data_IF_060468367228
#
_entry.id   IF_060468367228
#
_cell.length_a   1.000
_cell.length_b   1.000
_cell.length_c   1.000
_cell.angle_alpha   90.00
_cell.angle_beta   90.00
_cell.angle_gamma   90.00
#
_symmetry.space_group_name_H-M   'P 1'
#
loop_
_entity.id
_entity.type
_entity.pdbx_description
1 polymer ?
#
# COMPACT_ATOMS: atom_id res chain seq x y z
N UNK A 1 43.31 -1.98 -10.59
CA UNK A 1 42.06 -2.64 -10.48
C UNK A 1 41.17 -1.24 -9.78
N UNK A 2 40.04 -0.59 -10.16
CA UNK A 2 39.28 0.41 -9.61
C UNK A 2 38.15 -0.59 -8.91
N UNK A 3 37.64 -0.90 -7.43
CA UNK A 3 36.72 -1.55 -6.81
C UNK A 3 35.67 -0.92 -7.07
N UNK A 4 34.76 -1.08 -7.79
CA UNK A 4 33.53 -0.89 -7.64
C UNK A 4 32.49 -0.48 -6.33
N UNK A 5 32.28 0.30 -5.58
CA UNK A 5 31.91 0.54 -4.35
C UNK A 5 30.40 -0.45 -4.74
N UNK A 6 29.81 -1.03 -3.81
CA UNK A 6 28.31 -1.26 -4.23
C UNK A 6 27.30 -0.40 -3.79
N UNK A 7 26.92 0.10 -5.38
CA UNK A 7 25.66 1.46 -4.91
C UNK A 7 24.52 0.75 -5.15
N UNK A 8 23.66 0.32 -4.54
CA UNK A 8 22.68 -0.43 -4.94
C UNK A 8 21.72 -0.49 -3.72
N UNK A 9 21.63 0.24 -2.69
CA UNK A 9 21.15 -0.18 -1.45
C UNK A 9 19.97 0.47 -1.25
N UNK A 10 20.15 1.85 -1.69
CA UNK A 10 19.31 3.48 -2.00
C UNK A 10 18.52 3.68 -3.33
N UNK A 11 18.74 2.92 -4.30
CA UNK A 11 18.39 3.29 -5.53
C UNK A 11 16.89 2.76 -6.20
N UNK A 12 16.18 2.31 -5.07
CA UNK A 12 14.73 1.62 -4.89
C UNK A 12 13.85 2.10 -3.91
N UNK A 13 12.68 2.05 -3.88
CA UNK A 13 11.62 1.99 -2.76
C UNK A 13 11.43 0.74 -2.27
N UNK A 14 10.98 0.15 -1.37
CA UNK A 14 10.72 -0.97 -1.07
C UNK A 14 9.03 -0.62 -0.44
N UNK A 15 8.41 -1.89 -1.10
CA UNK A 15 6.75 -1.70 -0.21
C UNK A 15 6.28 -2.96 -0.33
N UNK A 16 5.48 -2.89 1.05
CA UNK A 16 5.51 -4.12 1.59
C UNK A 16 3.89 -3.75 1.70
N UNK A 17 3.26 -5.12 0.81
CA UNK A 17 1.89 -4.95 0.31
C UNK A 17 0.60 -5.83 1.36
N UNK A 18 -0.08 -4.98 1.89
CA UNK A 18 -0.88 -5.37 3.20
C UNK A 18 -2.31 -4.76 2.67
N UNK A 19 -2.82 -4.86 1.36
CA UNK A 19 -3.43 -4.84 0.94
C UNK A 19 -4.82 -5.67 0.87
N UNK A 20 -4.38 -7.00 1.03
CA UNK A 20 -5.19 -7.74 1.16
C UNK A 20 -6.51 -8.24 2.15
N UNK A 21 -7.78 -8.15 2.07
CA UNK A 21 -8.49 -7.82 3.33
C UNK A 21 -8.61 -8.62 4.16
N UNK A 22 -8.00 -9.87 4.13
CA UNK A 22 -7.99 -10.42 5.54
C UNK A 22 -7.12 -9.46 6.79
N UNK A 23 -5.89 -8.81 6.09
CA UNK A 23 -5.56 -7.91 7.21
C UNK A 23 -5.98 -7.51 8.16
N UNK A 24 -5.95 -7.47 9.37
CA UNK A 24 -6.79 -6.75 10.71
C UNK A 24 -5.56 -5.63 10.60
N UNK A 25 -6.63 -4.69 11.49
CA UNK A 25 -5.95 -3.73 12.42
C UNK A 25 -5.02 -4.02 13.74
N UNK A 26 -4.78 -4.96 14.19
CA UNK A 26 -3.91 -5.77 15.14
C UNK A 26 -2.65 -6.02 14.17
N UNK A 27 -2.48 -6.82 13.08
CA UNK A 27 -1.75 -7.38 12.15
C UNK A 27 -0.90 -6.44 11.61
N UNK A 28 -1.61 -4.82 11.05
CA UNK A 28 -1.03 -3.58 10.62
C UNK A 28 -0.46 -3.00 11.64
N UNK A 29 -0.62 -3.12 13.17
CA UNK A 29 -0.04 -2.37 14.60
C UNK A 29 1.42 -3.57 14.51
N UNK A 30 1.39 -4.56 14.19
CA UNK A 30 2.63 -5.72 14.23
C UNK A 30 3.78 -5.52 12.99
N UNK A 31 3.25 -5.19 11.90
CA UNK A 31 3.67 -4.97 10.82
C UNK A 31 4.28 -3.43 10.47
N UNK A 32 3.45 -2.40 11.31
CA UNK A 32 4.22 -1.21 12.01
C UNK A 32 5.37 -1.53 12.55
N UNK A 33 5.51 -2.04 13.59
CA UNK A 33 6.89 -2.70 14.72
C UNK A 33 7.77 -2.83 13.24
N UNK A 34 7.71 -4.23 13.10
CA UNK A 34 8.34 -4.91 11.74
C UNK A 34 8.97 -3.90 10.74
N UNK A 35 8.22 -2.94 10.22
CA UNK A 35 8.56 -1.85 9.47
C UNK A 35 10.09 -1.02 10.10
N UNK A 36 9.45 -0.43 11.09
CA UNK A 36 10.61 0.32 11.88
C UNK A 36 12.05 -0.26 12.01
N UNK A 37 11.40 -2.03 12.76
CA UNK A 37 12.69 -2.58 13.51
C UNK A 37 13.56 -2.80 11.67
N UNK A 38 12.66 -3.41 10.64
CA UNK A 38 13.88 -3.26 9.43
C UNK A 38 14.71 -2.47 8.82
N UNK A 39 13.88 -0.88 9.34
CA UNK A 39 14.04 0.38 8.73
C UNK A 39 15.94 0.98 9.39
N UNK A 40 15.88 0.14 10.43
CA UNK A 40 16.67 0.57 10.98
C UNK A 40 18.45 0.57 10.44
N UNK A 41 19.17 1.59 9.93
CA UNK A 41 20.47 1.49 9.66
C UNK A 41 20.31 1.49 8.13
N UNK A 42 19.11 1.82 7.62
CA UNK A 42 18.82 1.65 6.17
C UNK A 42 18.74 2.96 5.78
N UNK A 43 18.77 4.12 6.59
CA UNK A 43 18.97 5.80 6.07
C UNK A 43 17.51 6.59 5.28
N UNK A 44 16.70 5.45 4.75
CA UNK A 44 15.83 5.74 3.49
C UNK A 44 14.34 6.10 5.11
N UNK A 45 13.11 6.93 4.84
CA UNK A 45 12.24 6.79 5.34
C UNK A 45 10.87 6.20 5.85
N UNK A 46 10.19 5.75 6.64
CA UNK A 46 9.60 4.99 7.19
C UNK A 46 7.98 5.54 6.30
N UNK A 47 7.18 4.79 5.69
CA UNK A 47 5.65 5.05 5.26
C UNK A 47 4.56 4.50 6.03
N UNK A 48 3.80 4.65 6.01
CA UNK A 48 2.58 3.96 6.48
C UNK A 48 1.37 4.62 5.46
N UNK A 49 0.91 3.73 4.43
CA UNK A 49 -0.43 4.10 3.12
C UNK A 49 -1.31 3.43 3.99
N UNK A 50 -2.31 3.85 4.47
CA UNK A 50 -3.66 2.91 5.29
C UNK A 50 -4.40 3.45 4.58
N UNK A 51 -5.78 2.86 4.01
CA UNK A 51 -7.24 2.74 3.82
C UNK A 51 -7.63 2.17 4.72
N UNK A 52 -9.01 1.74 4.70
CA UNK A 52 -9.86 1.33 5.74
C UNK A 52 -9.30 -0.14 5.74
N UNK A 53 -9.10 -0.62 7.08
CA UNK A 53 -8.85 -2.04 7.59
C UNK A 53 -10.00 -2.78 8.23
N UNK A 54 -9.98 -3.63 8.69
CA UNK A 54 -11.16 -5.05 9.44
C UNK A 54 -10.69 -4.76 10.42
N UNK A 55 -11.26 -4.39 11.80
CA UNK A 55 -10.77 -4.49 12.86
C UNK A 55 -11.42 -5.81 13.46
N UNK A 56 -10.87 -6.55 14.52
CA UNK A 56 -11.08 -8.05 15.33
C UNK A 56 -12.63 -7.09 15.89
N UNK A 57 -13.55 -7.96 15.96
CA UNK A 57 -15.11 -8.02 16.88
C UNK A 57 -16.28 -6.83 16.09
N UNK A 58 -15.52 -6.21 15.06
CA UNK A 58 -16.68 -5.15 14.25
C UNK A 58 -16.74 -5.92 12.84
N UNK A 59 -18.32 -5.53 12.59
CA UNK A 59 -18.59 -6.08 11.36
C UNK A 59 -17.67 -5.14 10.33
N UNK A 60 -17.82 -5.57 9.00
CA UNK A 60 -17.26 -4.65 7.64
C UNK A 60 -18.12 -3.61 7.72
N UNK A 61 -17.93 -2.95 7.07
CA UNK A 61 -18.88 -1.67 6.48
C UNK A 61 -19.80 -2.44 5.71
N UNK A 62 -21.43 -1.96 6.28
CA UNK A 62 -22.70 -2.34 4.55
C UNK A 62 -22.47 -1.36 3.73
N UNK A 63 -22.54 -1.54 2.51
CA UNK A 63 -23.06 -1.16 1.66
C UNK A 63 -24.08 -0.53 1.53
N UNK A 64 -25.01 -1.16 2.63
CA UNK A 64 -26.27 -0.50 2.57
C UNK A 64 -27.10 0.62 2.49
N UNK A 65 -27.87 1.03 1.74
CA UNK A 65 -28.53 2.40 1.49
C UNK A 65 -29.96 2.20 1.98
N UNK A 66 -30.24 0.71 2.61
CA UNK A 66 -31.07 0.31 2.93
C UNK A 66 -32.50 0.84 4.79
N UNK A 67 -32.71 1.72 4.22
CA UNK A 67 -33.69 2.33 5.21
C UNK A 67 -33.87 1.90 6.70
N UNK A 68 -33.72 0.54 7.03
CA UNK A 68 -34.56 -0.28 7.89
C UNK A 68 -33.30 -1.06 8.94
N UNK A 69 -32.00 -1.25 8.37
CA UNK A 69 -30.81 -1.96 9.19
C UNK A 69 -30.73 -0.67 10.46
N UNK A 70 -30.40 -0.84 11.64
CA UNK A 70 -30.33 -1.04 12.80
C UNK A 70 -29.48 0.01 13.17
N UNK A 71 -29.59 1.52 12.47
CA UNK A 71 -28.68 2.20 12.24
C UNK A 71 -27.70 2.37 13.41
N UNK A 72 -27.80 2.08 15.05
CA UNK A 72 -27.19 2.14 16.12
C UNK A 72 -26.29 1.22 16.09
N UNK A 73 -26.52 0.14 15.62
CA UNK A 73 -25.57 -1.09 15.15
C UNK A 73 -24.39 -0.45 14.30
N UNK A 74 -24.82 0.02 13.27
CA UNK A 74 -23.62 0.39 12.36
C UNK A 74 -23.26 1.65 12.80
N UNK A 75 -23.69 2.60 13.19
CA UNK A 75 -23.05 4.01 14.21
C UNK A 75 -22.10 3.55 15.30
N UNK A 76 -22.14 2.37 15.79
CA UNK A 76 -21.70 1.87 17.08
C UNK A 76 -20.04 0.98 16.44
N UNK A 77 -20.35 0.30 15.09
CA UNK A 77 -19.43 -0.48 14.31
C UNK A 77 -18.61 1.04 13.62
N UNK A 78 -19.36 1.67 12.91
CA UNK A 78 -18.18 3.01 12.26
C UNK A 78 -17.61 3.41 13.67
N UNK A 79 -17.69 3.94 14.97
CA UNK A 79 -17.52 4.23 15.96
C UNK A 79 -16.38 3.88 16.38
N UNK A 80 -16.25 1.91 16.17
CA UNK A 80 -15.41 1.04 16.92
C UNK A 80 -13.71 1.31 15.38
N UNK A 81 -14.77 0.81 14.28
CA UNK A 81 -13.63 1.15 13.56
C UNK A 81 -12.96 2.82 13.56
N UNK A 82 -13.66 3.90 13.70
CA UNK A 82 -13.06 5.02 13.93
C UNK A 82 -11.99 5.20 14.76
N UNK A 83 -12.57 4.62 15.94
CA UNK A 83 -11.12 4.79 17.22
C UNK A 83 -10.04 3.63 16.92
N UNK A 84 -10.23 2.61 16.41
CA UNK A 84 -9.04 1.90 16.20
C UNK A 84 -8.11 2.74 15.30
N UNK A 85 -8.54 3.10 13.79
CA UNK A 85 -8.01 3.77 13.40
C UNK A 85 -7.20 5.02 14.03
N UNK A 86 -7.56 5.67 14.63
CA UNK A 86 -7.11 6.77 15.27
C UNK A 86 -5.87 6.72 16.42
N UNK A 87 -6.24 5.17 17.03
CA UNK A 87 -5.51 4.61 17.52
C UNK A 87 -4.09 4.02 16.81
N UNK A 88 -4.34 3.75 15.95
CA UNK A 88 -3.27 3.52 14.74
C UNK A 88 -2.07 4.45 14.36
N UNK A 89 -2.95 5.55 14.29
CA UNK A 89 -2.31 6.64 13.46
C UNK A 89 -1.24 7.63 15.31
N UNK A 90 -1.92 7.05 15.79
CA UNK A 90 -1.06 7.67 17.46
C UNK A 90 0.17 6.54 17.19
N UNK A 91 -0.12 5.34 16.86
CA UNK A 91 0.91 4.25 17.51
C UNK A 91 2.11 4.72 16.48
N UNK A 92 1.49 5.05 14.77
CA UNK A 92 2.65 5.15 13.59
C UNK A 92 3.75 6.43 13.68
N UNK A 93 3.05 7.31 14.77
CA UNK A 93 4.03 9.10 14.95
C UNK A 93 4.82 7.74 16.70
N UNK A 94 4.39 7.40 17.29
CA UNK A 94 5.18 6.51 18.71
C UNK A 94 5.91 5.76 18.18
N UNK A 95 5.94 5.05 17.30
CA UNK A 95 6.93 4.10 16.20
C UNK A 95 8.51 4.81 15.30
N UNK A 96 7.72 6.18 15.50
CA UNK A 96 8.77 6.69 14.50
C UNK A 96 8.66 6.33 12.96
N UNK A 97 7.50 5.84 12.52
CA UNK A 97 6.96 6.21 11.13
C UNK A 97 7.00 7.71 11.12
N UNK A 98 8.20 8.50 9.71
CA UNK A 98 8.56 9.21 9.38
C UNK A 98 6.95 10.04 8.19
N UNK A 99 6.20 9.29 8.26
CA UNK A 99 5.20 9.93 7.09
C UNK A 99 4.03 9.08 6.97
N UNK A 100 2.55 9.52 7.20
CA UNK A 100 1.53 8.73 7.33
C UNK A 100 0.64 9.34 6.28
N UNK A 101 0.27 8.55 5.12
CA UNK A 101 -0.87 8.55 4.56
C UNK A 101 -2.01 7.82 4.65
N UNK A 102 -3.49 8.55 5.10
CA UNK A 102 -4.63 7.79 5.16
C UNK A 102 -5.64 7.89 4.08
N UNK A 103 -5.53 7.45 3.56
CA UNK A 103 -6.24 6.65 2.16
C UNK A 103 -7.72 6.76 2.56
N UNK A 104 -9.16 7.63 1.80
CA UNK A 104 -10.59 7.34 1.70
C UNK A 104 -11.42 9.05 2.56
N UNK A 105 -12.26 9.13 1.56
CA UNK A 105 -12.84 9.94 1.96
C UNK A 105 -13.85 9.89 3.51
N UNK A 106 -14.20 8.94 3.76
CA UNK A 106 -14.75 8.19 5.32
C UNK A 106 -14.54 8.70 6.57
N UNK A 107 -14.92 8.69 7.57
CA UNK A 107 -15.08 8.75 8.94
C UNK A 107 -13.49 7.84 9.22
N UNK A 108 -13.60 6.70 9.19
CA UNK A 108 -12.44 6.11 9.29
C UNK A 108 -10.74 6.63 8.76
N UNK A 109 -10.37 7.01 8.10
CA UNK A 109 -9.48 7.55 6.86
C UNK A 109 -9.53 9.01 7.75
N UNK A 110 -10.05 10.19 7.97
CA UNK A 110 -10.28 11.13 8.54
C UNK A 110 -9.58 11.09 10.38
N UNK A 111 -10.25 9.85 10.92
CA UNK A 111 -9.36 9.42 12.20
C UNK A 111 -8.37 8.91 12.37
N UNK A 112 -7.68 8.38 11.52
CA UNK A 112 -6.03 7.68 11.12
C UNK A 112 -5.34 9.13 11.25
N UNK A 113 -6.18 9.88 10.69
CA UNK A 113 -5.35 10.94 9.75
C UNK A 113 -4.87 12.06 11.35
N UNK A 114 -6.32 11.95 11.98
CA UNK A 114 -6.48 13.01 12.86
C UNK A 114 -5.55 12.53 14.13
N UNK A 115 -5.26 10.69 14.28
CA UNK A 115 -4.28 10.52 15.58
C UNK A 115 -2.99 10.52 15.14
N UNK A 116 -2.85 10.48 14.04
CA UNK A 116 -0.87 10.78 13.40
C UNK A 116 -0.97 12.76 13.71
N UNK A 117 -2.08 13.51 13.43
CA UNK A 117 -1.64 14.96 13.39
C UNK A 117 -1.58 14.91 14.93
N UNK A 118 -2.90 14.64 15.87
CA UNK A 118 -2.39 14.63 17.70
C UNK A 118 -1.63 14.36 18.37
N UNK A 119 -0.67 13.01 17.75
CA UNK A 119 0.55 12.76 18.21
C UNK A 119 1.15 13.48 18.06
N UNK A 120 1.52 13.78 16.00
CA UNK A 120 2.86 14.55 15.87
C UNK A 120 3.21 16.20 16.53
N UNK A 121 4.64 16.50 16.46
CA UNK A 121 4.98 17.98 16.64
C UNK A 121 4.84 18.96 15.53
N UNK A 122 5.07 18.27 14.09
CA UNK A 122 5.08 19.60 13.44
C UNK A 122 4.26 18.53 12.08
N UNK A 123 3.59 19.38 11.64
CA UNK A 123 2.06 18.54 10.76
C UNK A 123 2.42 18.21 9.04
N UNK A 124 3.51 18.21 8.83
CA UNK A 124 4.11 17.90 7.45
C UNK A 124 4.05 16.16 8.01
N UNK A 125 4.17 15.35 9.13
CA UNK A 125 3.94 14.51 9.21
C UNK A 125 3.07 13.17 8.80
N UNK A 126 1.93 13.83 8.86
CA UNK A 126 0.26 13.36 8.04
C UNK A 126 -0.30 13.95 7.16
N UNK A 127 -0.55 13.21 6.05
CA UNK A 127 -2.00 13.82 5.22
C UNK A 127 -3.12 12.78 4.98
N UNK A 128 -4.29 13.49 4.58
CA UNK A 128 -5.51 13.26 4.30
C UNK A 128 -5.72 12.52 2.60
N UNK A 129 -5.67 11.79 1.85
CA UNK A 129 -5.42 11.63 0.87
C UNK A 129 -7.33 11.23 0.60
N UNK A 130 -8.18 11.57 0.19
CA UNK A 130 -9.22 11.43 -0.29
C UNK A 130 -9.98 10.23 -1.30
N UNK A 131 -9.11 10.24 -2.03
CA UNK A 131 -8.76 9.17 -3.10
C UNK A 131 -7.74 8.68 -3.15
N UNK A 132 -7.75 7.48 -4.00
CA UNK A 132 -6.11 6.89 -4.37
C UNK A 132 -5.77 7.21 -5.68
N UNK A 133 -6.24 8.37 -6.27
CA UNK A 133 -5.56 9.26 -7.58
C UNK A 133 -4.88 10.08 -6.04
N UNK A 134 -5.47 10.92 -5.37
CA UNK A 134 -4.72 12.01 -4.92
C UNK A 134 -2.91 11.34 -3.72
N UNK A 135 -3.66 9.73 -3.20
CA UNK A 135 -2.55 9.12 -2.63
C UNK A 135 -1.27 9.29 -3.20
N UNK A 136 -1.20 8.99 -4.89
CA UNK A 136 -0.53 8.17 -5.60
C UNK A 136 -0.05 9.67 -5.99
N UNK A 137 -0.49 10.74 -6.27
CA UNK A 137 0.18 11.83 -6.45
C UNK A 137 1.28 12.35 -5.75
N UNK A 138 0.59 12.38 -4.30
CA UNK A 138 1.38 12.30 -3.13
C UNK A 138 2.76 11.92 -2.64
N UNK A 139 2.31 10.59 -3.29
CA UNK A 139 3.65 9.64 -3.11
C UNK A 139 4.56 9.61 -4.09
N UNK A 140 4.04 10.26 -5.03
CA UNK A 140 5.07 10.11 -6.67
C UNK A 140 5.74 11.55 -6.45
N UNK A 141 4.94 12.42 -5.89
CA UNK A 141 5.77 14.04 -5.12
C UNK A 141 7.05 13.58 -4.45
N UNK A 142 6.52 12.95 -3.21
CA UNK A 142 7.16 12.99 -1.98
C UNK A 142 8.62 11.27 -2.10
N UNK A 143 8.17 10.39 -2.16
CA UNK A 143 8.90 9.33 -2.28
C UNK A 143 10.40 9.20 -2.89
N UNK A 144 11.62 8.81 -2.40
CA UNK A 144 12.60 8.83 -2.55
C UNK A 144 13.37 7.57 -2.66
N UNK A 145 14.34 6.92 -3.24
CA UNK A 145 15.34 5.97 -3.18
C UNK A 145 15.44 5.75 -1.78
N UNK A 146 15.58 4.60 -1.13
CA UNK A 146 15.36 3.69 0.05
C UNK A 146 14.55 3.85 0.84
N UNK A 147 13.35 4.35 0.45
CA UNK A 147 12.13 4.28 1.29
C UNK A 147 11.34 3.31 1.44
N UNK A 148 10.84 3.18 2.93
CA UNK A 148 10.03 1.71 3.18
C UNK A 148 8.80 2.13 3.26
N UNK A 149 7.95 1.90 2.72
CA UNK A 149 6.48 1.63 2.67
C UNK A 149 5.49 0.53 2.89
N UNK A 150 4.55 0.86 3.70
CA UNK A 150 3.83 -0.21 3.84
C UNK A 150 2.65 -0.20 3.78
N UNK A 151 1.93 -0.75 3.28
CA UNK A 151 0.80 -0.37 1.99
C UNK A 151 -0.65 -0.96 2.95
N UNK A 152 -1.59 -0.26 3.66
CA UNK A 152 -2.54 -1.07 4.01
C UNK A 152 -3.94 -1.23 4.43
N UNK A 153 -4.40 -2.18 3.74
CA UNK A 153 -6.33 -2.05 3.73
C UNK A 153 -6.48 -2.10 2.06
N UNK A 154 -7.95 -2.80 1.86
CA UNK A 154 -7.67 -3.14 -0.15
C UNK A 154 -8.12 -1.35 -0.82
N UNK A 155 -8.44 -0.66 -0.13
CA UNK A 155 -7.92 0.69 -0.75
C UNK A 155 -6.74 1.32 -1.18
N UNK A 156 -5.37 1.01 -0.57
CA UNK A 156 -4.29 1.47 -1.22
C UNK A 156 -4.62 0.40 -2.59
N UNK A 157 -5.11 -0.88 -3.05
CA UNK A 157 -4.39 -1.56 -4.33
C UNK A 157 -4.62 -0.83 -5.56
N UNK A 158 -5.42 0.04 -5.77
CA UNK A 158 -5.05 1.60 -7.20
C UNK A 158 -3.83 2.11 -6.50
N UNK A 159 -3.16 2.71 -5.72
CA UNK A 159 -2.06 3.30 -5.29
C UNK A 159 -1.08 2.46 -5.73
N UNK A 160 -0.86 1.28 -5.66
CA UNK A 160 0.23 0.43 -5.87
C UNK A 160 0.08 0.05 -7.22
N UNK A 161 -1.25 -0.19 -7.70
CA UNK A 161 -1.02 -0.36 -9.43
C UNK A 161 -0.51 0.99 -10.06
N UNK A 162 -1.37 1.92 -9.63
CA UNK A 162 -0.94 2.96 -10.63
C UNK A 162 0.95 3.90 -10.26
N UNK A 163 1.22 3.38 -8.90
CA UNK A 163 2.77 3.80 -8.70
C UNK A 163 3.83 2.99 -9.03
N UNK A 164 3.28 1.44 -9.97
CA UNK A 164 4.11 0.37 -10.49
C UNK A 164 3.75 1.43 -12.19
N UNK A 165 2.84 2.27 -12.68
CA UNK A 165 3.34 2.50 -13.96
C UNK A 165 3.96 3.93 -14.27
N UNK A 166 4.14 4.84 -13.06
CA UNK A 166 5.05 5.60 -13.00
C UNK A 166 6.34 5.89 -12.97
N UNK A 167 6.38 5.57 -14.63
CA UNK A 167 8.36 5.34 -15.11
C UNK A 167 9.56 5.56 -14.48
N UNK A 168 9.74 5.77 -12.98
CA UNK A 168 10.73 6.86 -12.31
C UNK A 168 11.64 6.03 -11.23
N UNK A 169 10.08 5.59 -10.75
CA UNK A 169 10.80 4.31 -9.56
C UNK A 169 11.07 3.24 -9.36
N UNK A 170 12.32 2.22 -9.11
CA UNK A 170 12.44 1.89 -8.78
C UNK A 170 11.72 0.94 -7.69
N UNK A 171 10.13 0.10 -7.92
CA UNK A 171 9.57 -0.39 -6.95
C UNK A 171 9.80 -2.08 -6.58
N UNK A 172 10.14 -2.01 -5.57
CA UNK A 172 10.09 -3.72 -4.61
C UNK A 172 9.13 -3.78 -4.31
N UNK A 173 7.98 -4.70 -4.25
CA UNK A 173 6.97 -5.15 -3.67
C UNK A 173 7.08 -6.36 -3.20
N UNK A 174 6.70 -6.16 -2.16
CA UNK A 174 6.52 -7.96 -1.07
C UNK A 174 5.17 -7.86 -0.22
N UNK A 175 4.91 -9.06 -0.11
CA UNK A 175 3.74 -9.51 1.04
C UNK A 175 4.54 -9.33 2.26
N UNK A 176 3.41 -8.54 3.16
CA UNK A 176 3.71 -8.14 4.15
C UNK A 176 4.34 -8.77 5.28
N UNK A 177 4.07 -10.38 5.38
CA UNK A 177 4.78 -11.45 5.75
C UNK A 177 5.90 -11.38 6.09
N UNK A 178 6.62 -10.50 4.84
CA UNK A 178 7.82 -10.55 4.33
C UNK A 178 8.72 -10.00 5.37
N UNK A 179 7.93 -8.75 6.15
CA UNK A 179 8.39 -8.04 7.36
C UNK A 179 8.34 -8.90 8.56
N UNK A 180 7.67 -10.09 8.67
CA UNK A 180 7.49 -10.81 10.15
C UNK A 180 8.48 -12.32 9.79
N UNK A 181 9.15 -12.25 9.09
CA UNK A 181 10.30 -13.01 8.88
C UNK A 181 11.75 -12.97 9.39
N UNK A 182 11.74 -11.65 9.61
CA UNK A 182 13.20 -11.11 9.42
C UNK A 182 13.87 -11.62 8.47
N UNK A 183 13.93 -12.20 7.60
CA UNK A 183 14.92 -12.54 6.56
C UNK A 183 15.13 -11.51 5.78
N UNK A 184 16.48 -10.64 6.04
CA UNK A 184 17.30 -9.82 5.69
C UNK A 184 17.25 -9.96 3.93
N UNK A 185 17.33 -9.26 3.40
CA UNK A 185 17.55 -8.39 2.26
C UNK A 185 17.89 -10.11 1.52
N UNK A 186 17.85 -11.16 0.32
CA UNK A 186 17.76 -11.34 -0.59
C UNK A 186 16.98 -10.94 -2.21
N UNK A 187 18.61 -10.33 -2.68
CA UNK A 187 18.53 -9.56 -3.32
C UNK A 187 18.43 -10.43 -4.42
N UNK A 188 17.13 -10.84 -4.53
CA UNK A 188 16.40 -12.19 -5.87
C UNK A 188 16.47 -11.02 -6.73
N UNK A 189 16.99 -11.26 -8.21
CA UNK A 189 17.28 -10.49 -9.52
C UNK A 189 15.66 -9.68 -10.16
N UNK A 190 16.12 -8.25 -10.34
CA UNK A 190 15.19 -8.00 -11.16
C UNK A 190 13.80 -8.65 -11.41
N UNK A 191 12.92 -8.46 -11.32
CA UNK A 191 11.67 -9.92 -11.66
C UNK A 191 10.74 -8.80 -12.20
N UNK A 192 10.92 -7.73 -13.57
CA UNK A 192 9.53 -6.97 -13.54
C UNK A 192 8.40 -8.07 -14.03
N UNK A 193 7.44 -8.12 -13.41
CA UNK A 193 6.45 -8.71 -13.60
C UNK A 193 5.46 -7.71 -14.41
N UNK A 194 5.63 -8.14 -15.87
CA UNK A 194 4.51 -8.02 -16.75
C UNK A 194 3.55 -8.56 -17.14
N UNK A 195 2.45 -7.88 -16.30
CA UNK A 195 0.92 -8.65 -16.26
C UNK A 195 0.36 -8.65 -17.47
N UNK A 196 0.69 -10.18 -17.93
CA UNK A 196 0.21 -10.54 -19.80
C UNK A 196 -1.31 -10.69 -19.37
N UNK A 197 -2.18 -9.87 -19.77
CA UNK A 197 -3.87 -10.09 -20.32
C UNK A 197 -3.43 -10.90 -21.05
N UNK A 198 -4.28 -12.17 -21.01
CA UNK A 198 -4.55 -13.05 -22.16
C UNK A 198 -5.98 -12.72 -22.62
N UNK A 199 -5.71 -13.26 -23.96
CA UNK A 199 -7.09 -12.98 -24.71
C UNK A 199 -7.98 -12.50 -25.22
N UNK A 200 -7.66 -11.52 -26.25
CA UNK A 200 -8.78 -11.15 -27.72
C UNK A 200 -8.32 -12.36 -28.50
N UNK A 201 -8.60 -13.07 -29.22
CA UNK A 201 -8.54 -13.81 -30.37
C UNK A 201 -9.66 -13.50 -30.97
N UNK A 202 -9.49 -12.08 -32.05
CA UNK A 202 -9.89 -12.36 -33.19
C UNK A 202 -9.94 -13.50 -34.11
N UNK A 203 -11.03 -14.31 -34.77
CA UNK A 203 -10.98 -15.31 -35.73
C UNK A 203 -11.17 -14.46 -37.29
N UNK A 204 -10.37 -13.75 -37.61
CA UNK A 204 -10.44 -13.51 -39.13
C UNK A 204 -10.23 -14.31 -40.02
N UNK A 205 -10.67 -15.18 -39.99
CA UNK A 205 -10.63 -15.95 -41.26
C UNK A 205 -10.26 -15.31 -42.51
N UNK A 206 -8.96 -15.49 -43.43
CA UNK A 206 -8.39 -14.99 -44.52
C UNK A 206 -8.17 -16.27 -45.33
N UNK A 207 -8.98 -16.62 -46.07
CA UNK A 207 -8.81 -17.85 -47.68
C UNK A 207 -7.90 -16.78 -48.15
N UNK A 208 -6.53 -17.50 -48.50
CA UNK A 208 -6.17 -17.16 -50.00
C UNK A 208 -4.72 -18.41 -50.20
N UNK A 209 -5.02 -19.75 -50.65
CA UNK A 209 -4.68 -19.43 -52.35
C UNK A 209 -3.47 -20.26 -53.01
N UNK A 210 -3.48 -21.59 -52.73
CA UNK A 210 -2.33 -22.65 -53.24
C UNK A 210 -2.53 -22.66 -54.67
N UNK A 211 -1.95 -21.76 -54.96
CA UNK A 211 -1.13 -22.04 -56.62
C UNK A 211 -0.07 -23.44 -56.53
N UNK A 212 -0.72 -24.37 -57.09
CA UNK A 212 0.21 -25.21 -57.57
C UNK A 212 0.39 -25.09 -59.29
N UNK A 213 2.05 -25.65 -59.27
CA UNK A 213 1.87 -25.60 -60.98
C UNK A 213 2.98 -25.90 -60.88
N UNK A 214 3.74 -27.70 -60.95
CA UNK A 214 4.88 -27.69 -61.85
C UNK A 214 4.32 -29.20 -62.01
N UNK A 215 4.44 -29.61 -63.24
CA UNK A 215 4.71 -30.79 -64.14
C UNK A 215 3.63 -32.19 -63.94
#
# INVERSE_FOLDING_TARGET
>A
MSEIPPQDTHDHITVFDASDPSVDDATVRALMRELVVGARGRGGRTWLVMAQVPVDGVPAASDSTASDADTDTERVAENARALAHDAIGRQAVRLAVDKVIAVGAGRTARALHQGAVMEGSWGDEAALAETAESATALLTDQLDGGDLVLMAGEGTRPVLEALGHHGGLRIRTRPARDLESGDGVHVLGTQTVGIQTDGAQADDGHADGTQTGAI
#
